data_IF_677130331305
#
_entry.id   IF_677130331305
#
_cell.length_a   1.000
_cell.length_b   1.000
_cell.length_c   1.000
_cell.angle_alpha   90.00
_cell.angle_beta   90.00
_cell.angle_gamma   90.00
#
_symmetry.space_group_name_H-M   'P 1'
#
loop_
_entity.id
_entity.type
_entity.pdbx_description
1 polymer ?
#
# COMPACT_ATOMS: atom_id res chain seq x y z
N UNK A 1 -19.71 -0.42 20.41
CA UNK A 1 -19.09 -0.48 20.90
C UNK A 1 -17.72 0.47 20.43
N UNK A 2 -16.85 0.71 21.11
CA UNK A 2 -15.43 0.96 20.51
C UNK A 2 -15.10 -0.11 21.49
N UNK A 3 -13.54 -0.69 19.97
CA UNK A 3 -12.64 -1.29 20.78
C UNK A 3 -10.82 -0.95 20.31
N UNK A 4 -10.21 -1.55 20.89
CA UNK A 4 -9.10 -0.94 20.85
C UNK A 4 -8.22 -1.96 20.79
N UNK A 5 -7.22 -2.59 20.10
CA UNK A 5 -6.15 -3.65 20.43
C UNK A 5 -4.64 -3.25 20.41
N UNK A 6 -3.73 -3.20 21.54
CA UNK A 6 -2.89 -1.81 21.69
C UNK A 6 -1.89 -2.92 22.89
N UNK A 7 -0.41 -2.62 22.31
CA UNK A 7 0.97 -2.58 23.62
C UNK A 7 0.46 -2.00 24.76
N UNK A 8 -0.60 -1.06 25.24
CA UNK A 8 -0.45 -0.29 25.83
C UNK A 8 -0.60 -1.14 27.26
N UNK A 9 -0.06 -1.32 28.25
CA UNK A 9 -0.46 -2.15 29.84
C UNK A 9 -1.95 -1.34 30.09
N UNK A 10 -2.32 -2.35 30.99
CA UNK A 10 -3.86 -2.40 31.13
C UNK A 10 -4.58 -2.35 29.94
N UNK A 11 -4.51 -2.21 28.84
CA UNK A 11 -5.71 -2.63 27.55
C UNK A 11 -6.46 -3.62 27.87
N UNK A 12 -7.54 -3.82 27.38
CA UNK A 12 -8.77 -4.71 27.14
C UNK A 12 -8.03 -5.59 26.73
N UNK A 13 -7.78 -5.81 25.17
CA UNK A 13 -7.38 -6.49 24.58
C UNK A 13 -5.60 -5.95 24.17
N UNK A 14 -4.95 -6.96 23.80
CA UNK A 14 -4.18 -6.60 23.27
C UNK A 14 -3.46 -6.59 21.95
N UNK A 15 -2.38 -6.26 21.63
CA UNK A 15 -1.73 -6.21 19.99
C UNK A 15 -2.22 -7.37 19.38
N UNK A 16 -3.00 -7.27 18.42
CA UNK A 16 -2.87 -8.64 17.32
C UNK A 16 -1.02 -9.62 17.93
N UNK A 17 -1.35 -10.59 17.69
CA UNK A 17 0.23 -11.52 17.54
C UNK A 17 1.03 -11.49 16.37
N UNK A 18 0.54 -10.70 15.23
CA UNK A 18 1.03 -10.52 13.91
C UNK A 18 1.36 -9.32 13.47
N UNK A 19 0.84 -8.23 14.58
CA UNK A 19 1.04 -7.01 14.74
C UNK A 19 2.42 -6.05 15.34
N UNK A 20 3.48 -7.13 14.00
CA UNK A 20 4.95 -7.06 15.14
C UNK A 20 5.63 -5.61 14.49
N UNK A 21 6.15 -5.09 15.13
CA UNK A 21 7.54 -3.79 15.47
C UNK A 21 8.31 -3.94 14.12
N UNK A 22 7.78 -2.66 13.07
CA UNK A 22 7.92 -2.86 12.02
C UNK A 22 8.37 -3.57 10.82
N UNK A 23 7.09 -4.36 10.96
CA UNK A 23 6.76 -5.78 10.36
C UNK A 23 5.49 -5.62 9.06
N UNK A 24 4.72 -4.58 10.12
CA UNK A 24 3.46 -4.07 9.82
C UNK A 24 3.85 -2.54 9.17
N UNK A 25 3.37 -1.76 8.46
CA UNK A 25 4.00 -0.38 7.87
C UNK A 25 2.35 0.16 7.25
N UNK A 26 2.36 -0.80 6.48
CA UNK A 26 0.54 0.13 5.39
C UNK A 26 -0.39 -0.78 6.44
N UNK A 27 -1.39 -0.20 6.32
CA UNK A 27 -2.83 -0.14 6.57
C UNK A 27 -3.69 0.21 5.84
N UNK A 28 -4.93 0.46 5.21
CA UNK A 28 -5.82 0.74 4.88
C UNK A 28 -7.17 0.26 5.31
N UNK A 29 -8.48 1.10 5.19
CA UNK A 29 -9.52 0.85 5.71
C UNK A 29 -10.60 0.96 4.16
N UNK A 30 -11.30 -0.45 3.84
CA UNK A 30 -12.12 -0.30 3.06
C UNK A 30 -13.35 -1.40 3.31
N UNK A 31 -14.44 -0.68 2.85
CA UNK A 31 -15.81 -1.45 3.40
C UNK A 31 -15.59 -1.48 5.08
N UNK A 32 -16.40 -2.66 5.59
CA UNK A 32 -16.24 -2.27 7.02
C UNK A 32 -14.81 -3.25 7.44
N UNK A 33 -13.63 -3.24 6.83
CA UNK A 33 -12.68 -4.24 7.06
C UNK A 33 -11.16 -3.01 7.04
N UNK A 34 -10.61 -3.62 7.94
CA UNK A 34 -9.13 -2.75 8.04
C UNK A 34 -8.59 -4.05 7.60
N UNK A 35 -6.90 -3.58 6.71
CA UNK A 35 -6.23 -4.51 5.48
C UNK A 35 -4.94 -4.23 6.12
N UNK A 36 -3.99 -4.95 6.53
CA UNK A 36 -3.08 -4.60 7.08
C UNK A 36 -1.90 -5.38 6.35
N UNK A 37 -0.44 -4.70 5.68
CA UNK A 37 0.93 -5.74 4.57
C UNK A 37 1.50 -6.31 5.94
N UNK A 38 1.49 -7.50 6.23
CA UNK A 38 2.42 -8.36 7.48
C UNK A 38 3.45 -8.59 6.51
N UNK A 39 4.06 -8.02 6.09
CA UNK A 39 5.31 -8.68 5.22
C UNK A 39 6.85 -9.48 6.28
N UNK A 40 6.18 -9.49 7.12
CA UNK A 40 7.18 -10.76 8.10
C UNK A 40 6.42 -12.06 8.06
N UNK A 41 5.06 -12.59 7.43
CA UNK A 41 4.55 -13.28 7.31
C UNK A 41 4.42 -13.69 5.82
N UNK A 42 4.30 -12.81 4.54
CA UNK A 42 4.21 -12.54 3.73
C UNK A 42 2.04 -12.84 3.61
N UNK A 43 1.88 -12.06 4.42
CA UNK A 43 0.36 -11.94 4.21
C UNK A 43 -0.34 -10.77 3.96
N UNK A 44 -1.61 -10.56 3.71
CA UNK A 44 -2.63 -9.70 4.21
C UNK A 44 -3.40 -9.72 5.11
N UNK A 45 -3.39 -9.16 6.10
CA UNK A 45 -4.31 -9.41 7.71
C UNK A 45 -5.52 -8.69 7.79
N UNK A 46 -6.58 -9.06 8.11
CA UNK A 46 -7.72 -8.61 8.03
C UNK A 46 -8.68 -8.62 8.72
N UNK A 47 -8.86 -7.96 9.62
CA UNK A 47 -10.02 -7.33 10.65
C UNK A 47 -10.92 -6.54 10.32
N UNK A 48 -12.48 -6.82 11.23
CA UNK A 48 -13.34 -5.93 10.61
C UNK A 48 -13.27 -4.68 12.04
N UNK A 49 -13.35 -3.46 11.49
CA UNK A 49 -13.09 -2.09 11.71
C UNK A 49 -14.32 -1.91 12.71
N UNK A 50 -15.36 -2.20 12.83
CA UNK A 50 -16.23 -2.36 13.98
C UNK A 50 -16.28 -3.21 15.17
N UNK A 51 -15.72 -4.64 14.89
CA UNK A 51 -15.35 -5.06 16.20
C UNK A 51 -13.93 -5.33 16.68
N UNK A 52 -12.76 -4.93 15.99
CA UNK A 52 -11.48 -5.44 15.87
C UNK A 52 -11.12 -7.24 15.76
N UNK A 53 -11.85 -7.88 15.54
CA UNK A 53 -11.97 -9.27 15.04
C UNK A 53 -11.65 -9.80 13.87
N UNK A 54 -10.13 -10.47 14.41
CA UNK A 54 -9.62 -10.97 12.77
C UNK A 54 -10.39 -11.49 11.61
N UNK A 55 -10.36 -11.11 10.31
CA UNK A 55 -11.23 -11.85 9.91
C UNK A 55 -10.71 -13.00 8.70
N UNK A 56 -11.19 -14.31 8.60
CA UNK A 56 -10.25 -15.01 7.70
C UNK A 56 -11.36 -14.91 6.42
N UNK A 57 -10.56 -14.34 5.04
CA UNK A 57 -11.36 -14.39 3.89
C UNK A 57 -11.61 -15.89 3.58
N UNK A 58 -12.88 -15.87 2.92
CA UNK A 58 -13.13 -17.20 2.03
C UNK A 58 -11.74 -17.42 0.64
N UNK A 59 -11.39 -16.36 0.54
CA UNK A 59 -10.63 -16.24 -0.71
C UNK A 59 -9.24 -15.48 -0.17
N UNK A 60 -7.71 -15.85 -0.13
CA UNK A 60 -6.75 -14.88 0.66
C UNK A 60 -6.11 -14.39 -0.73
N UNK A 61 -5.50 -13.48 -0.66
CA UNK A 61 -4.90 -12.85 -1.37
C UNK A 61 -3.56 -13.75 -2.05
N UNK A 62 -3.58 -14.20 -3.60
CA UNK A 62 -2.39 -14.72 -3.75
C UNK A 62 -1.43 -14.32 -3.79
N UNK A 63 0.04 -14.41 -2.82
CA UNK A 63 1.12 -13.25 -2.98
C UNK A 63 2.36 -14.44 -3.25
N UNK A 64 2.13 -15.21 -4.10
CA UNK A 64 3.03 -16.07 -4.70
C UNK A 64 3.96 -15.09 -5.89
N UNK A 65 3.41 -14.45 -6.32
CA UNK A 65 5.11 -13.18 -7.40
C UNK A 65 5.15 -12.24 -7.06
N UNK A 66 4.64 -11.82 -5.69
CA UNK A 66 4.84 -10.83 -4.90
C UNK A 66 6.71 -10.65 -4.03
N UNK A 67 7.54 -9.95 -5.27
CA UNK A 67 9.10 -9.91 -4.83
C UNK A 67 9.16 -8.89 -5.57
N UNK A 68 10.55 -8.78 -4.96
CA UNK A 68 11.30 -7.19 -5.74
C UNK A 68 11.50 -6.63 -4.01
N UNK A 69 12.43 -5.55 -5.37
CA UNK A 69 12.70 -4.35 -3.83
C UNK A 69 13.76 -4.82 -2.41
N UNK A 70 13.25 -3.68 -1.70
CA UNK A 70 14.31 -4.37 -0.16
C UNK A 70 13.20 -5.28 0.76
N UNK A 71 11.80 -4.63 0.24
CA UNK A 71 10.83 -5.09 1.26
C UNK A 71 9.75 -5.97 -0.27
N UNK A 72 9.48 -7.22 -0.42
CA UNK A 72 8.28 -7.24 -1.13
C UNK A 72 6.99 -7.11 -1.07
N UNK A 73 6.92 -6.48 0.18
CA UNK A 73 5.58 -5.70 0.22
C UNK A 73 5.68 -5.18 1.66
N UNK A 74 5.00 -3.73 1.68
CA UNK A 74 5.45 -2.62 2.49
C UNK A 74 3.84 -1.81 2.98
N UNK A 75 3.85 -1.10 1.88
CA UNK A 75 2.57 -0.26 2.34
C UNK A 75 1.05 -1.05 1.11
N UNK A 76 -0.25 -1.01 1.61
CA UNK A 76 -0.92 -1.85 1.16
C UNK A 76 -2.62 -0.53 1.01
N UNK A 77 -3.21 -0.23 0.30
CA UNK A 77 -4.30 0.94 -0.49
C UNK A 77 -5.30 0.36 -0.95
N UNK A 78 -6.61 0.91 -0.96
CA UNK A 78 -7.86 0.41 -2.08
C UNK A 78 -8.04 1.45 -2.74
N UNK A 79 -8.99 1.34 -4.02
CA UNK A 79 -9.34 2.25 -4.98
C UNK A 79 -10.61 2.29 -3.82
N UNK A 80 -11.89 3.13 -4.11
CA UNK A 80 -12.80 3.72 -4.16
C UNK A 80 -14.16 2.23 -4.42
N UNK A 81 -13.90 1.52 -5.17
CA UNK A 81 -14.35 0.65 -5.89
C UNK A 81 -13.84 -1.00 -6.03
N UNK A 82 -12.72 -0.50 -4.27
CA UNK A 82 -12.26 -2.63 -4.21
C UNK A 82 -11.38 -2.53 -4.57
N UNK A 83 -10.55 -1.93 -5.54
CA UNK A 83 -9.32 -2.40 -6.14
C UNK A 83 -8.08 -2.35 -5.12
N UNK A 84 -7.82 -3.32 -5.21
CA UNK A 84 -6.22 -3.48 -3.77
C UNK A 84 -5.07 -3.36 -4.78
N UNK A 85 -4.34 -2.58 -3.87
CA UNK A 85 -2.70 -1.87 -4.36
C UNK A 85 -1.92 -2.42 -3.09
N UNK A 86 -1.14 -3.32 -3.47
CA UNK A 86 -0.15 -3.51 -2.65
C UNK A 86 1.62 -2.98 -3.32
N UNK A 87 2.08 -2.44 -2.42
CA UNK A 87 3.76 -1.69 -2.96
C UNK A 87 4.55 -2.33 -2.21
N UNK A 88 5.41 -2.69 -2.75
CA UNK A 88 6.97 -3.42 -2.21
C UNK A 88 7.86 -2.08 -1.45
N UNK A 89 8.67 -2.22 -1.15
CA UNK A 89 9.42 -1.02 -0.77
C UNK A 89 11.15 -0.92 -1.92
N UNK A 90 11.70 -0.12 -2.20
CA UNK A 90 12.56 -0.17 -3.13
C UNK A 90 13.34 1.07 -2.23
N UNK A 91 15.01 0.72 -1.96
CA UNK A 91 16.06 1.78 -1.96
C UNK A 91 16.13 2.42 -3.13
N UNK A 92 16.69 1.79 -4.17
CA UNK A 92 17.23 2.28 -5.24
C UNK A 92 16.07 2.11 -7.00
N UNK A 93 15.31 3.03 -7.14
CA UNK A 93 14.38 2.60 -8.22
C UNK A 93 15.05 2.59 -9.35
N UNK A 94 16.24 2.66 -9.61
CA UNK A 94 17.24 2.67 -11.10
C UNK A 94 17.38 1.22 -11.41
N UNK A 95 17.84 0.84 -9.87
CA UNK A 95 18.39 -0.68 -10.19
C UNK A 95 17.57 -1.93 -9.59
N UNK A 96 16.58 -1.37 -9.16
CA UNK A 96 15.57 -2.39 -8.08
C UNK A 96 14.17 -1.68 -8.42
N UNK A 97 13.27 -2.09 -9.24
CA UNK A 97 12.31 -1.40 -9.40
C UNK A 97 11.27 -1.35 -8.10
N UNK A 98 10.23 -0.15 -7.73
CA UNK A 98 9.60 0.14 -7.21
C UNK A 98 7.96 -1.17 -7.77
N UNK A 99 7.40 -2.45 -7.35
CA UNK A 99 6.48 -2.27 -8.05
C UNK A 99 5.18 -2.16 -7.24
N UNK A 100 3.98 -2.35 -7.51
CA UNK A 100 2.77 -1.99 -7.39
C UNK A 100 1.69 -3.41 -7.83
N UNK A 101 1.41 -4.38 -7.29
CA UNK A 101 0.51 -5.39 -7.67
C UNK A 101 -0.92 -4.89 -7.42
N UNK A 102 -1.61 -5.52 -7.86
CA UNK A 102 -3.77 -5.14 -8.18
C UNK A 102 -4.11 -6.10 -8.12
N UNK A 103 -5.14 -5.98 -7.38
CA UNK A 103 -6.24 -7.07 -7.35
C UNK A 103 -8.00 -6.35 -8.00
N UNK A 104 -8.38 -6.87 -8.47
CA UNK A 104 -9.93 -5.99 -8.96
C UNK A 104 -11.13 -6.46 -7.58
N UNK A 105 -10.09 -6.77 -6.60
CA UNK A 105 -11.56 -7.33 -5.73
C UNK A 105 -11.10 -7.85 -4.47
N UNK A 106 -11.35 -8.32 -3.16
CA UNK A 106 -11.02 -8.92 -2.32
C UNK A 106 -10.19 -10.17 -2.51
N UNK A 107 -9.33 -10.26 -2.36
CA UNK A 107 -8.63 -11.83 -2.63
C UNK A 107 -8.35 -12.03 -3.80
N UNK A 108 -7.79 -13.35 -4.08
CA UNK A 108 -7.16 -14.17 -5.50
C UNK A 108 -5.94 -13.96 -5.67
N UNK A 109 -5.81 -13.61 -7.18
CA UNK A 109 -4.75 -13.80 -8.16
C UNK A 109 -4.58 -12.05 -8.37
N UNK A 110 -3.52 -11.38 -8.30
CA UNK A 110 -3.53 -10.48 -8.78
C UNK A 110 -3.59 -10.46 -10.28
N UNK A 111 -4.05 -9.21 -10.67
CA UNK A 111 -3.97 -9.00 -12.73
C UNK A 111 -2.59 -8.47 -13.19
N UNK A 112 -2.04 -7.89 -12.56
CA UNK A 112 -0.71 -7.18 -13.12
C UNK A 112 -0.11 -6.45 -11.71
N UNK A 113 1.14 -5.88 -12.19
CA UNK A 113 1.87 -5.37 -11.36
C UNK A 113 2.44 -3.57 -12.32
N UNK A 114 1.85 -2.71 -11.72
CA UNK A 114 2.52 -1.84 -12.33
C UNK A 114 4.21 -1.25 -11.70
N UNK A 115 4.96 -1.09 -12.87
CA UNK A 115 6.16 -1.18 -12.14
C UNK A 115 6.91 0.83 -12.49
N UNK A 116 7.73 1.25 -11.36
CA UNK A 116 8.98 2.38 -11.33
C UNK A 116 9.71 2.11 -11.72
N UNK A 117 10.63 2.47 -12.95
CA UNK A 117 12.10 2.83 -12.61
C UNK A 117 12.22 4.07 -12.79
N UNK A 118 13.11 4.33 -11.99
CA UNK A 118 13.53 5.94 -11.93
C UNK A 118 15.26 6.03 -12.64
N UNK A 119 15.59 7.34 -13.38
CA UNK A 119 17.15 7.32 -13.80
C UNK A 119 18.24 7.54 -12.93
N UNK A 120 17.96 7.88 -11.77
CA UNK A 120 18.13 8.19 -10.28
C UNK A 120 17.82 7.28 -9.19
N UNK A 121 19.17 6.68 -8.28
CA UNK A 121 18.76 6.30 -6.93
C UNK A 121 17.81 7.17 -6.22
N UNK A 122 16.22 6.32 -6.14
CA UNK A 122 15.59 6.70 -5.12
C UNK A 122 14.48 5.60 -4.72
N UNK A 123 14.02 6.21 -3.87
CA UNK A 123 13.73 5.22 -2.58
C UNK A 123 11.75 5.56 -2.67
N UNK A 124 11.29 4.29 -2.73
CA UNK A 124 9.97 4.29 -2.97
C UNK A 124 9.16 2.98 -2.24
N UNK A 125 7.76 3.21 -1.88
CA UNK A 125 7.12 2.25 -1.34
C UNK A 125 7.17 2.34 0.16
N UNK A 126 7.67 3.52 0.70
CA UNK A 126 7.27 3.91 2.19
C UNK A 126 5.97 4.18 2.76
N UNK A 127 5.15 4.99 1.43
CA UNK A 127 4.00 5.11 1.57
C UNK A 127 3.17 5.58 0.10
N UNK A 128 1.96 4.83 -0.38
CA UNK A 128 1.46 5.34 -1.09
C UNK A 128 -0.36 5.67 -0.66
N UNK A 129 -0.64 6.64 -1.65
CA UNK A 129 -2.43 6.35 -1.15
C UNK A 129 -3.03 6.24 -2.60
N UNK A 130 -4.39 5.76 -2.73
CA UNK A 130 -5.08 5.84 -3.50
C UNK A 130 -6.30 6.11 -3.15
N UNK A 131 -6.82 7.26 -4.35
CA UNK A 131 -8.28 7.84 -4.33
C UNK A 131 -8.66 7.90 -5.48
N UNK A 132 -10.25 7.36 -5.86
CA UNK A 132 -10.63 7.86 -6.68
C UNK A 132 -11.31 5.75 -6.91
N UNK A 133 -11.91 6.24 -8.56
CA UNK A 133 -12.27 4.53 -8.62
C UNK A 133 -12.10 4.07 -10.33
N UNK A 134 -11.44 2.76 -10.37
CA UNK A 134 -10.79 2.46 -11.28
C UNK A 134 -11.35 2.28 -12.51
N UNK A 135 -12.97 2.05 -12.22
CA UNK A 135 -14.34 1.77 -12.89
C UNK A 135 -14.46 2.87 -13.55
N UNK A 136 -14.52 4.02 -13.00
CA UNK A 136 -14.78 5.40 -14.07
C UNK A 136 -13.73 6.10 -14.05
N UNK A 137 -12.06 6.08 -14.11
CA UNK A 137 -11.35 6.58 -14.53
C UNK A 137 -10.86 7.96 -13.24
N UNK A 138 -11.59 7.82 -12.27
CA UNK A 138 -11.04 8.80 -11.58
C UNK A 138 -10.00 8.38 -10.82
N UNK A 139 -9.04 6.88 -10.64
CA UNK A 139 -8.26 6.79 -10.00
C UNK A 139 -6.75 7.08 -9.48
N UNK A 140 -6.33 8.08 -9.15
CA UNK A 140 -5.01 8.44 -9.03
C UNK A 140 -4.39 7.52 -7.63
N UNK A 141 -3.18 6.87 -7.63
CA UNK A 141 -2.32 6.39 -6.79
C UNK A 141 -0.79 7.53 -6.97
N UNK A 142 -0.95 8.18 -5.59
CA UNK A 142 0.03 8.60 -5.47
C UNK A 142 1.23 8.48 -4.31
N UNK A 143 2.70 8.44 -5.27
CA UNK A 143 3.34 7.06 -4.44
C UNK A 143 4.88 8.40 -4.69
N UNK A 144 5.29 9.25 -2.87
CA UNK A 144 6.26 9.87 -2.55
C UNK A 144 7.36 9.26 -2.74
N UNK A 145 8.43 10.15 -3.44
CA UNK A 145 9.69 9.32 -2.92
C UNK A 145 10.81 10.11 -1.59
N UNK A 146 10.76 8.99 -1.30
CA UNK A 146 11.45 9.51 0.16
C UNK A 146 12.92 10.25 0.14
N UNK A 147 13.19 11.14 1.07
CA UNK A 147 14.02 11.68 1.19
C UNK A 147 14.62 12.49 -0.11
N UNK A 148 13.42 13.20 -0.88
CA UNK A 148 14.32 13.95 -2.54
C UNK A 148 14.15 15.65 -1.90
N UNK A 149 14.86 15.87 -2.78
CA UNK A 149 15.10 17.50 -2.69
C UNK A 149 15.53 18.22 -3.92
N UNK A 150 14.29 18.62 -4.88
CA UNK A 150 13.19 18.88 -4.67
C UNK A 150 12.44 17.77 -4.05
N UNK A 151 10.99 17.66 -3.37
CA UNK A 151 9.96 16.59 -2.95
C UNK A 151 9.80 16.49 -4.26
N UNK A 152 9.51 14.80 -4.59
CA UNK A 152 9.09 14.12 -5.83
C UNK A 152 7.77 12.77 -5.40
N UNK A 153 6.74 13.31 -6.39
CA UNK A 153 5.67 12.58 -6.18
C UNK A 153 5.33 11.84 -7.71
N UNK A 154 5.32 10.63 -7.71
CA UNK A 154 4.67 9.92 -8.44
C UNK A 154 3.30 9.80 -8.47
N UNK A 155 2.52 10.20 -9.84
CA UNK A 155 1.42 9.75 -9.54
C UNK A 155 0.75 8.98 -10.89
N UNK A 156 0.15 7.65 -10.61
CA UNK A 156 -0.31 7.00 -11.45
C UNK A 156 -2.05 7.05 -11.70
N UNK A 157 -2.07 7.01 -13.12
CA UNK A 157 -3.54 7.44 -13.89
C UNK A 157 -4.38 6.67 -14.80
N UNK A 158 -5.61 6.21 -15.03
CA UNK A 158 -5.50 5.65 -16.05
C UNK A 158 -7.14 6.46 -16.61
N UNK A 159 -7.22 5.82 -17.88
CA UNK A 159 -8.22 6.49 -18.89
C UNK A 159 -9.01 5.40 -19.69
N UNK A 160 -8.49 3.99 -19.12
CA UNK A 160 -8.92 2.41 -19.59
C UNK A 160 -9.75 1.67 -18.65
N UNK A 161 -9.78 2.44 -17.75
CA UNK A 161 -10.65 1.06 -16.37
C UNK A 161 -9.09 0.25 -16.12
N UNK A 162 -8.05 0.81 -15.85
CA UNK A 162 -6.41 0.45 -15.38
C UNK A 162 -6.16 -0.46 -16.45
N UNK A 163 -6.44 -0.93 -17.33
CA UNK A 163 -5.90 -1.55 -19.18
C UNK A 163 -4.70 -0.80 -19.35
N UNK A 164 -4.33 0.66 -19.44
CA UNK A 164 -3.12 1.29 -19.22
C UNK A 164 -3.18 2.32 -17.60
N UNK A 165 -1.68 2.57 -17.91
CA UNK A 165 -1.41 3.64 -16.99
C UNK A 165 -0.50 4.42 -17.06
N UNK A 166 -0.66 5.51 -17.05
CA UNK A 166 0.34 6.82 -17.20
C UNK A 166 0.82 6.88 -15.55
N UNK A 167 2.09 7.30 -15.71
CA UNK A 167 3.13 8.36 -14.98
C UNK A 167 3.25 9.52 -15.17
N UNK A 168 2.92 10.24 -13.95
CA UNK A 168 2.97 11.61 -13.83
C UNK A 168 4.23 11.44 -12.68
N UNK A 169 4.92 13.42 -12.82
CA UNK A 169 6.01 13.30 -12.07
C UNK A 169 5.84 14.83 -11.36
N UNK A 170 5.23 15.08 -10.16
CA UNK A 170 4.86 16.19 -8.98
C UNK A 170 6.72 16.33 -9.20
N UNK A 171 6.85 17.70 -8.84
CA UNK A 171 7.75 18.27 -7.98
C UNK A 171 7.36 19.42 -7.06
N UNK A 172 7.00 18.93 -5.74
CA UNK A 172 6.73 19.74 -4.78
C UNK A 172 8.04 20.89 -4.67
N UNK A 173 7.39 22.19 -4.95
CA UNK A 173 8.39 23.53 -4.93
C UNK A 173 7.85 24.14 -3.32
N UNK A 174 8.85 24.84 -2.87
CA UNK A 174 8.72 25.54 -1.50
C UNK A 174 10.16 25.41 -1.01
N UNK A 175 10.13 25.98 0.36
CA UNK A 175 11.43 25.62 1.10
C UNK A 175 10.84 25.49 2.49
N UNK A 176 11.58 24.07 2.64
CA UNK A 176 11.31 23.18 4.05
C UNK A 176 11.87 24.29 5.33
N UNK A 177 11.17 24.76 5.83
CA UNK A 177 11.12 26.42 6.68
C UNK A 177 11.85 24.95 8.28
N UNK A 178 12.80 24.90 9.09
CA UNK A 178 12.89 24.37 10.30
C UNK A 178 11.91 25.08 10.43
N UNK A 179 11.17 24.14 11.71
CA UNK A 179 10.10 24.51 12.77
C UNK A 179 10.80 24.30 13.98
#
# INVERSE_FOLDING_TARGET
TLWERTSRTGAEASLPSWFTVGSIRGLDLHGDNLYAADRANSQIRVLNASTGVDITLATPYDLTGVAGGTYAMNDIAFSDDGVAFLGNLTTNASTSPFHLYMWTGEGGTYNDSLVITTSTAQRLGDKFTVVGSVTDNTVEVWIPVASSDPGIIYVLTTSDQGATWNTETITLSGTNVVV
#
